data_IF_754640134308
#
_entry.id   IF_754640134308
#
_cell.length_a   1.000
_cell.length_b   1.000
_cell.length_c   1.000
_cell.angle_alpha   90.00
_cell.angle_beta   90.00
_cell.angle_gamma   90.00
#
_symmetry.space_group_name_H-M   'P 1'
#
loop_
_entity.id
_entity.type
_entity.pdbx_description
1 polymer ?
#
# COMPACT_ATOMS: atom_id res chain seq x y z
N UNK A 1 18.48 -74.40 -16.54
CA UNK A 1 18.22 -73.22 -16.47
C UNK A 1 18.04 -72.83 -15.49
N UNK A 2 19.40 -72.00 -14.57
CA UNK A 2 19.09 -71.26 -13.53
C UNK A 2 18.07 -70.63 -12.92
N UNK A 3 17.30 -70.67 -11.96
CA UNK A 3 16.14 -69.95 -11.36
C UNK A 3 17.02 -69.21 -10.31
N UNK A 4 17.12 -67.69 -10.73
CA UNK A 4 17.94 -66.93 -9.55
C UNK A 4 17.07 -66.57 -8.49
N UNK A 5 17.55 -66.89 -7.42
CA UNK A 5 16.63 -65.83 -6.02
C UNK A 5 17.56 -64.39 -5.85
N UNK A 6 16.38 -63.66 -5.92
CA UNK A 6 16.94 -62.22 -5.18
C UNK A 6 16.39 -62.16 -4.05
N UNK A 7 17.51 -61.45 -3.21
CA UNK A 7 17.29 -60.88 -1.76
C UNK A 7 16.65 -60.08 -1.74
N UNK A 8 15.94 -59.97 -0.56
CA UNK A 8 14.88 -58.52 -0.57
C UNK A 8 15.91 -57.95 0.96
N UNK A 9 16.67 -57.09 0.64
CA UNK A 9 17.02 -56.32 1.74
C UNK A 9 15.79 -54.98 2.22
N UNK A 10 15.69 -55.32 3.51
CA UNK A 10 14.79 -54.18 4.56
C UNK A 10 15.50 -53.26 4.69
N UNK A 11 15.50 -52.07 4.49
CA UNK A 11 16.03 -51.00 5.00
C UNK A 11 15.49 -50.46 6.19
N UNK A 12 15.76 -50.37 7.59
CA UNK A 12 14.85 -49.77 8.26
C UNK A 12 15.61 -48.31 8.39
N UNK A 13 14.60 -47.38 8.09
CA UNK A 13 14.94 -45.72 8.54
C UNK A 13 14.54 -45.20 9.77
N UNK A 14 14.88 -45.34 10.56
CA UNK A 14 14.62 -44.51 12.08
C UNK A 14 14.39 -43.22 11.89
N UNK A 15 13.04 -42.88 11.59
CA UNK A 15 12.75 -40.94 12.00
C UNK A 15 12.80 -40.92 13.22
N UNK A 16 13.91 -40.18 13.19
CA UNK A 16 14.12 -39.50 14.86
C UNK A 16 13.69 -38.01 14.37
N UNK A 17 12.41 -38.38 15.05
CA UNK A 17 11.32 -37.15 15.67
C UNK A 17 11.98 -36.05 16.04
N UNK A 18 12.56 -34.81 15.46
CA UNK A 18 13.19 -33.60 16.10
C UNK A 18 12.26 -32.38 16.48
N UNK A 19 12.24 -32.92 18.22
CA UNK A 19 11.31 -32.13 19.19
C UNK A 19 11.63 -30.82 18.45
N UNK A 20 10.42 -29.76 17.69
CA UNK A 20 10.85 -28.24 18.04
C UNK A 20 10.65 -27.92 18.99
N UNK A 21 11.86 -26.92 19.01
CA UNK A 21 11.70 -26.44 20.75
C UNK A 21 10.66 -25.67 20.67
N UNK A 22 10.13 -26.01 22.07
CA UNK A 22 9.03 -24.83 22.43
C UNK A 22 9.19 -23.43 22.85
N UNK A 23 9.02 -22.47 22.01
CA UNK A 23 9.38 -21.56 22.48
C UNK A 23 8.49 -20.79 23.51
N UNK A 24 9.57 -19.99 24.42
CA UNK A 24 8.12 -19.58 25.60
C UNK A 24 7.41 -18.16 24.75
N UNK A 25 6.39 -18.69 25.44
CA UNK A 25 5.62 -17.65 24.72
C UNK A 25 5.65 -16.13 25.49
N UNK A 26 6.05 -16.06 26.36
CA UNK A 26 6.08 -15.02 27.00
C UNK A 26 7.01 -14.31 26.39
N UNK A 27 6.60 -12.29 26.53
CA UNK A 27 7.19 -11.45 26.05
C UNK A 27 8.57 -11.30 27.20
N UNK A 28 9.67 -10.59 26.44
CA UNK A 28 10.81 -10.22 26.30
C UNK A 28 10.91 -9.09 27.86
N UNK A 29 9.73 -8.25 27.46
CA UNK A 29 9.74 -6.98 27.53
C UNK A 29 8.43 -6.65 27.88
N UNK A 30 8.09 -5.87 28.99
CA UNK A 30 6.66 -5.50 29.28
C UNK A 30 6.72 -4.12 29.79
N UNK A 31 5.80 -3.15 29.66
CA UNK A 31 5.55 -1.72 30.01
C UNK A 31 5.09 -1.87 31.19
N UNK A 32 5.19 -1.67 32.46
CA UNK A 32 5.22 -1.21 34.08
C UNK A 32 5.71 -2.58 34.83
N UNK A 33 6.16 -3.40 34.45
CA UNK A 33 6.90 -4.70 34.37
C UNK A 33 8.36 -4.63 34.89
N UNK A 34 9.31 -3.97 33.81
CA UNK A 34 10.19 -3.35 33.39
C UNK A 34 10.41 -2.02 33.90
N UNK A 35 11.48 -1.61 34.45
CA UNK A 35 11.86 -0.12 34.81
C UNK A 35 12.59 0.32 33.74
N UNK A 36 11.69 1.92 33.11
CA UNK A 36 12.31 2.22 31.98
C UNK A 36 13.73 2.94 32.70
N UNK A 37 14.60 2.91 31.89
CA UNK A 37 15.86 3.68 31.71
C UNK A 37 15.40 4.82 31.74
N UNK A 38 16.06 5.91 32.70
CA UNK A 38 15.79 7.46 32.73
C UNK A 38 16.54 8.10 31.52
N UNK A 39 17.48 7.50 31.30
CA UNK A 39 18.05 7.84 30.46
C UNK A 39 17.72 7.98 28.93
N UNK A 40 16.35 7.04 28.33
CA UNK A 40 15.61 7.12 27.30
C UNK A 40 14.42 7.74 27.27
N UNK A 41 14.15 8.84 28.46
CA UNK A 41 12.95 9.02 28.60
C UNK A 41 13.03 10.59 28.50
N UNK A 42 11.98 11.47 27.38
CA UNK A 42 12.12 12.70 26.89
C UNK A 42 10.99 13.44 27.74
N UNK A 43 10.94 14.40 28.17
CA UNK A 43 9.90 14.62 28.81
C UNK A 43 9.18 14.63 30.04
N UNK A 44 8.26 14.43 30.37
CA UNK A 44 7.23 13.96 31.90
C UNK A 44 6.36 12.71 31.14
N UNK A 45 7.40 11.85 31.33
CA UNK A 45 6.99 10.42 31.28
C UNK A 45 6.63 9.42 32.23
N UNK A 46 5.60 9.51 33.62
CA UNK A 46 5.66 9.26 34.68
C UNK A 46 4.41 8.21 34.28
N UNK A 47 5.16 6.57 34.67
CA UNK A 47 3.81 5.29 33.65
C UNK A 47 2.96 5.29 35.38
N UNK A 48 1.62 5.74 34.62
CA UNK A 48 0.48 5.90 35.97
C UNK A 48 -0.01 4.57 35.20
N UNK A 49 -0.17 3.72 36.76
CA UNK A 49 -1.20 2.59 36.43
C UNK A 49 -1.35 1.77 35.20
N UNK A 50 0.11 1.40 35.00
CA UNK A 50 0.89 0.77 33.36
C UNK A 50 0.77 1.16 32.34
N UNK A 51 0.08 2.79 31.67
CA UNK A 51 0.07 3.42 31.03
C UNK A 51 0.94 4.46 30.91
N UNK A 52 1.36 4.92 30.00
CA UNK A 52 2.03 6.71 29.34
C UNK A 52 0.96 7.20 28.34
N UNK A 53 1.93 8.37 28.31
CA UNK A 53 0.97 9.26 27.55
C UNK A 53 2.31 9.68 26.68
N UNK A 54 1.96 9.78 25.34
CA UNK A 54 2.82 9.91 24.53
C UNK A 54 2.82 11.48 23.54
N UNK A 55 3.26 11.84 23.24
CA UNK A 55 3.40 13.15 22.10
C UNK A 55 4.53 13.21 21.56
N UNK A 56 5.28 14.45 21.22
CA UNK A 56 6.30 15.19 20.34
C UNK A 56 7.02 15.27 21.34
N UNK A 57 6.67 15.88 22.85
CA UNK A 57 7.76 16.28 23.74
C UNK A 57 7.85 14.74 25.24
N UNK A 58 6.97 14.04 25.10
CA UNK A 58 6.73 12.91 25.92
C UNK A 58 7.15 11.56 25.14
N UNK A 59 8.13 11.38 25.60
CA UNK A 59 8.99 10.09 24.28
C UNK A 59 9.10 8.71 26.02
N UNK A 60 9.28 8.25 25.15
CA UNK A 60 10.01 6.81 26.13
C UNK A 60 10.68 5.93 25.21
N UNK A 61 11.93 5.18 25.14
CA UNK A 61 12.54 4.08 24.93
C UNK A 61 12.98 2.84 24.99
N UNK A 62 13.05 1.97 24.64
CA UNK A 62 13.93 0.62 25.10
C UNK A 62 14.70 0.38 23.75
N UNK A 63 15.85 -0.26 24.88
CA UNK A 63 17.05 -0.72 24.02
C UNK A 63 17.05 -1.16 22.71
N UNK A 64 17.41 -1.18 21.74
CA UNK A 64 17.43 -2.01 20.35
C UNK A 64 17.56 -3.40 20.66
N UNK A 65 18.37 -3.94 21.45
CA UNK A 65 19.10 -5.27 21.53
C UNK A 65 17.85 -5.97 22.10
N UNK A 66 16.85 -5.58 22.59
CA UNK A 66 15.67 -6.38 22.86
C UNK A 66 14.87 -6.93 21.63
N UNK A 67 15.08 -6.55 20.31
CA UNK A 67 14.91 -6.92 19.06
C UNK A 67 15.52 -8.14 18.53
N UNK A 68 16.60 -8.63 19.59
CA UNK A 68 17.03 -9.80 19.03
C UNK A 68 18.00 -9.90 18.08
N UNK A 69 18.19 -10.51 17.05
CA UNK A 69 18.51 -10.29 15.85
C UNK A 69 17.86 -9.57 14.53
N UNK A 70 16.24 -9.22 15.27
CA UNK A 70 15.69 -8.33 14.51
C UNK A 70 15.08 -8.82 12.70
N UNK A 71 15.45 -10.04 12.43
CA UNK A 71 15.05 -11.02 11.75
C UNK A 71 13.49 -11.76 11.90
N UNK A 72 13.02 -12.12 13.02
CA UNK A 72 11.90 -12.23 13.94
C UNK A 72 11.48 -11.68 14.99
N UNK A 73 10.26 -10.44 15.28
CA UNK A 73 9.81 -10.11 16.58
C UNK A 73 8.80 -9.95 16.47
N UNK A 74 7.90 -9.38 17.78
CA UNK A 74 6.77 -8.56 17.73
C UNK A 74 6.88 -7.52 18.45
N UNK A 75 5.73 -6.05 18.50
CA UNK A 75 5.86 -5.21 19.30
C UNK A 75 4.34 -5.31 19.17
N UNK A 76 3.83 -5.37 20.57
CA UNK A 76 2.20 -4.99 20.81
C UNK A 76 2.17 -3.93 21.43
N UNK A 77 1.16 -3.16 21.23
CA UNK A 77 0.52 -2.33 22.45
C UNK A 77 -0.79 -1.61 22.52
N UNK A 78 -1.25 -1.44 23.52
CA UNK A 78 -2.87 -0.68 23.35
C UNK A 78 -2.64 1.10 22.90
N UNK A 79 -2.77 1.58 22.06
CA UNK A 79 -3.22 2.74 21.90
C UNK A 79 -4.78 3.45 22.01
N UNK A 80 -4.72 4.73 22.49
CA UNK A 80 -6.13 5.66 22.70
C UNK A 80 -5.49 6.82 22.32
N UNK A 81 -6.82 6.97 21.62
CA UNK A 81 -6.66 8.81 20.77
C UNK A 81 -7.53 9.83 22.27
N UNK A 82 -7.22 10.76 22.74
CA UNK A 82 -7.82 11.78 23.05
C UNK A 82 -9.32 11.89 22.12
N UNK A 83 -10.25 12.33 22.99
CA UNK A 83 -11.75 12.80 22.90
C UNK A 83 -11.83 13.96 21.71
N UNK A 84 -10.75 14.63 21.99
CA UNK A 84 -11.24 15.78 21.60
C UNK A 84 -9.47 15.79 20.78
N UNK A 85 -9.74 15.76 19.10
CA UNK A 85 -8.09 15.99 18.49
C UNK A 85 -8.52 17.44 18.12
N UNK A 86 -7.33 17.71 17.61
CA UNK A 86 -6.79 19.15 16.71
C UNK A 86 -5.83 18.29 15.52
N UNK A 87 -6.51 19.38 14.13
CA UNK A 87 -6.02 19.24 13.10
C UNK A 87 -4.19 19.18 12.58
N UNK A 88 -3.78 18.99 12.17
CA UNK A 88 -2.05 19.11 11.82
C UNK A 88 -1.41 18.19 12.70
N UNK A 89 -1.23 17.47 13.74
CA UNK A 89 0.02 17.31 14.63
C UNK A 89 -0.26 15.80 14.27
N UNK A 90 0.56 15.19 12.91
CA UNK A 90 1.28 13.73 13.33
C UNK A 90 2.31 13.24 14.24
N UNK A 91 1.43 12.20 15.11
CA UNK A 91 2.96 11.96 15.84
C UNK A 91 3.17 10.44 15.43
N UNK A 92 4.50 10.37 15.96
CA UNK A 92 5.74 8.87 15.99
C UNK A 92 4.73 8.08 17.16
N UNK A 93 3.58 6.83 16.69
CA UNK A 93 3.80 6.01 17.85
C UNK A 93 4.32 5.43 18.82
N UNK A 94 5.16 4.55 17.31
CA UNK A 94 6.65 3.47 17.46
C UNK A 94 7.30 3.94 16.39
N UNK A 95 8.63 3.96 16.83
CA UNK A 95 9.67 4.14 16.03
C UNK A 95 10.56 3.45 16.02
N UNK A 96 11.56 2.58 15.44
CA UNK A 96 13.24 2.58 15.51
C UNK A 96 14.04 3.01 14.69
N UNK A 97 12.94 3.61 13.93
CA UNK A 97 13.79 3.75 12.24
C UNK A 97 14.92 5.00 12.26
N UNK A 98 16.17 4.63 11.58
CA UNK A 98 17.71 5.30 11.44
C UNK A 98 17.50 6.06 10.13
N UNK A 99 17.15 7.21 10.52
CA UNK A 99 17.15 8.28 9.07
C UNK A 99 18.28 8.50 8.26
N UNK A 100 19.74 8.15 9.21
CA UNK A 100 20.83 8.16 8.30
C UNK A 100 21.20 6.86 7.17
N UNK A 101 20.87 5.58 7.70
CA UNK A 101 21.33 4.70 7.85
C UNK A 101 19.74 3.53 6.48
N UNK A 102 18.67 4.59 6.22
CA UNK A 102 17.52 4.42 5.85
C UNK A 102 16.87 3.28 6.67
N UNK A 103 16.90 2.63 7.89
CA UNK A 103 16.66 1.07 8.16
C UNK A 103 15.41 1.45 9.25
N UNK A 104 15.37 0.49 9.56
CA UNK A 104 14.08 0.35 10.42
C UNK A 104 13.16 0.66 10.08
N UNK A 105 11.66 1.23 10.82
CA UNK A 105 10.12 1.53 10.83
C UNK A 105 10.28 2.73 11.36
N UNK A 106 8.94 3.18 11.29
CA UNK A 106 8.18 3.78 11.93
C UNK A 106 6.70 4.30 11.91
N UNK A 107 5.93 3.87 12.67
CA UNK A 107 4.06 4.12 12.50
C UNK A 107 3.97 5.39 13.27
N UNK A 108 3.41 6.31 11.98
CA UNK A 108 3.14 7.75 12.34
C UNK A 108 1.62 7.55 11.96
N UNK A 109 0.83 8.45 12.95
CA UNK A 109 -0.52 8.26 13.09
C UNK A 109 -1.14 10.08 13.11
N UNK A 110 -1.69 10.16 11.84
CA UNK A 110 -2.59 11.40 11.45
C UNK A 110 -4.05 11.89 12.37
N UNK A 111 -4.09 13.01 13.48
CA UNK A 111 -5.39 13.02 14.00
C UNK A 111 -6.12 13.53 12.64
N UNK A 112 -7.63 13.47 13.02
CA UNK A 112 -8.86 14.10 12.44
C UNK A 112 -8.43 14.86 12.15
N UNK A 113 -9.09 15.53 10.54
CA UNK A 113 -9.95 14.89 9.66
C UNK A 113 -9.21 13.91 9.05
N UNK A 114 -8.20 13.80 9.08
CA UNK A 114 -7.46 12.76 8.28
C UNK A 114 -7.72 11.23 9.05
N UNK A 115 -7.48 10.93 10.25
CA UNK A 115 -7.23 9.99 10.72
C UNK A 115 -6.27 8.61 9.75
N UNK A 116 -5.57 8.94 9.67
CA UNK A 116 -4.69 8.11 9.33
C UNK A 116 -3.28 7.52 9.60
N UNK A 117 -2.92 6.39 9.80
CA UNK A 117 -1.89 5.99 9.89
C UNK A 117 -0.58 5.56 8.78
N UNK A 118 0.61 6.23 8.78
CA UNK A 118 1.54 5.69 7.78
C UNK A 118 2.47 4.79 8.68
N UNK A 119 3.01 3.75 7.98
CA UNK A 119 3.98 2.98 7.96
C UNK A 119 5.38 3.45 7.11
N UNK A 120 6.34 4.02 7.98
CA UNK A 120 7.70 3.78 6.95
C UNK A 120 8.28 2.68 7.29
N UNK A 121 9.42 2.51 5.81
CA UNK A 121 9.96 0.98 6.15
C UNK A 121 11.37 1.94 5.69
N UNK A 122 12.45 1.57 6.36
CA UNK A 122 13.43 2.42 5.58
C UNK A 122 13.66 3.38 4.78
N UNK A 123 12.84 4.95 5.67
CA UNK A 123 12.57 5.93 5.22
C UNK A 123 11.98 6.45 3.96
N UNK A 124 11.20 5.16 3.92
CA UNK A 124 9.53 5.53 2.65
C UNK A 124 8.59 5.17 3.56
N UNK A 125 7.63 5.81 2.47
CA UNK A 125 5.93 5.36 3.25
C UNK A 125 5.73 4.19 2.64
N UNK A 126 5.34 2.85 3.02
CA UNK A 126 5.03 1.57 2.76
C UNK A 126 3.65 1.13 3.32
N UNK A 127 2.83 2.19 3.48
CA UNK A 127 1.43 1.92 3.79
C UNK A 127 0.81 3.24 4.37
N UNK A 128 -0.35 3.48 3.96
CA UNK A 128 -1.49 4.43 4.57
C UNK A 128 -2.61 3.68 5.10
N UNK A 129 -2.93 4.14 5.99
CA UNK A 129 -4.10 3.30 6.94
C UNK A 129 -5.19 4.07 7.40
N UNK A 130 -6.60 4.65 6.90
CA UNK A 130 -7.12 5.53 7.14
C UNK A 130 -8.14 4.63 7.69
N UNK A 131 -8.81 5.79 9.07
CA UNK A 131 -9.55 5.22 9.94
C UNK A 131 -8.79 4.57 10.73
N UNK A 132 -7.86 4.85 11.04
CA UNK A 132 -6.50 3.84 11.80
C UNK A 132 -6.65 3.59 13.56
N UNK A 133 -7.70 5.24 14.15
CA UNK A 133 -7.85 4.68 15.22
C UNK A 133 -9.14 5.82 15.64
N UNK A 134 -10.25 5.06 16.51
CA UNK A 134 -11.32 5.62 17.02
C UNK A 134 -10.80 6.03 18.51
N UNK A 135 -12.37 6.37 19.46
CA UNK A 135 -12.32 6.91 20.83
C UNK A 135 -11.50 5.71 21.67
N UNK A 136 -11.59 4.69 21.32
CA UNK A 136 -11.59 3.73 22.64
C UNK A 136 -9.76 2.76 22.47
N UNK A 137 -9.76 1.89 23.00
CA UNK A 137 -8.59 1.44 22.95
C UNK A 137 -8.46 0.66 21.48
N UNK A 138 -7.10 0.76 20.70
CA UNK A 138 -7.40 -0.06 19.48
C UNK A 138 -5.91 -0.99 19.57
N UNK A 139 -6.10 -2.30 19.63
CA UNK A 139 -4.73 -3.26 19.98
C UNK A 139 -3.51 -2.64 18.54
N UNK A 140 -2.40 -2.46 18.42
CA UNK A 140 -1.52 -2.17 17.56
C UNK A 140 -0.28 -3.73 17.53
N UNK A 141 -0.34 -4.87 16.81
CA UNK A 141 0.79 -5.52 16.71
C UNK A 141 1.45 -5.36 15.41
N UNK A 142 2.91 -5.13 15.31
CA UNK A 142 3.79 -5.37 14.21
C UNK A 142 4.23 -6.64 14.85
N UNK A 143 4.68 -7.25 13.56
CA UNK A 143 4.98 -8.64 13.60
C UNK A 143 6.15 -8.76 12.49
N UNK A 144 7.71 -8.97 12.87
CA UNK A 144 8.28 -9.06 11.75
C UNK A 144 8.80 -10.62 12.05
N UNK A 145 8.63 -11.17 10.65
CA UNK A 145 9.34 -12.47 10.27
C UNK A 145 9.96 -12.81 9.04
N UNK A 146 11.01 -13.00 9.18
CA UNK A 146 12.32 -13.25 8.07
C UNK A 146 12.48 -12.09 7.24
N UNK A 147 12.14 -10.99 8.25
CA UNK A 147 12.56 -9.61 7.95
C UNK A 147 11.33 -8.83 7.21
N UNK A 148 10.35 -9.52 7.13
CA UNK A 148 9.43 -8.89 6.53
C UNK A 148 7.87 -8.22 7.60
N UNK A 149 7.54 -7.15 7.97
CA UNK A 149 6.65 -6.74 9.16
C UNK A 149 5.17 -7.03 8.51
N UNK A 150 4.46 -7.62 9.13
CA UNK A 150 3.01 -7.45 9.17
C UNK A 150 2.49 -6.26 9.96
N UNK A 151 1.48 -5.45 9.84
CA UNK A 151 1.10 -4.51 10.68
C UNK A 151 -0.57 -5.19 10.88
N UNK A 152 -0.86 -5.40 12.08
CA UNK A 152 -1.81 -5.64 12.58
C UNK A 152 -3.30 -4.22 13.18
N UNK A 153 -4.17 -4.08 13.12
CA UNK A 153 -5.32 -3.70 14.33
C UNK A 153 -6.43 -4.03 14.49
N UNK A 154 -6.31 -5.05 16.17
CA UNK A 154 -7.44 -5.70 16.75
C UNK A 154 -7.33 -6.65 16.09
N UNK A 155 -6.51 -7.26 15.54
CA UNK A 155 -6.02 -8.69 14.54
C UNK A 155 -6.25 -8.56 13.29
N UNK A 156 -7.13 -7.59 12.77
CA UNK A 156 -7.05 -7.56 11.28
C UNK A 156 -5.94 -6.71 10.90
N UNK A 157 -5.05 -7.86 9.80
CA UNK A 157 -4.35 -7.49 9.13
C UNK A 157 -4.15 -6.05 8.15
N UNK A 158 -3.42 -5.25 8.12
CA UNK A 158 -3.67 -3.76 7.66
C UNK A 158 -2.95 -3.93 6.71
N UNK A 159 -1.17 -4.37 6.68
CA UNK A 159 -0.38 -4.17 5.75
C UNK A 159 0.88 -5.33 5.43
N UNK A 160 1.15 -6.11 4.47
CA UNK A 160 1.99 -6.90 5.07
C UNK A 160 3.94 -6.07 3.75
N UNK A 161 4.52 -6.04 4.37
CA UNK A 161 5.83 -5.11 3.66
C UNK A 161 6.60 -5.85 2.90
N UNK A 162 7.65 -5.75 2.53
CA UNK A 162 8.76 -6.77 1.80
C UNK A 162 9.51 -6.37 3.06
N UNK A 163 10.84 -6.74 2.67
CA UNK A 163 12.15 -6.43 4.11
C UNK A 163 12.35 -5.13 4.73
N UNK A 164 12.25 -5.06 6.09
CA UNK A 164 12.32 -4.05 6.70
C UNK A 164 13.52 -4.09 7.00
N UNK A 165 14.79 -3.49 6.89
CA UNK A 165 16.39 -3.22 7.22
C UNK A 165 16.63 -3.30 8.70
N UNK A 166 17.10 -4.05 9.20
CA UNK A 166 17.58 -4.16 11.09
C UNK A 166 18.21 -2.59 10.98
N UNK A 167 17.36 -1.97 12.18
CA UNK A 167 18.16 -0.35 12.91
C UNK A 167 18.35 -0.89 14.13
N UNK A 168 19.51 -0.35 14.56
CA UNK A 168 20.04 -0.24 15.88
C UNK A 168 19.52 0.66 16.81
N UNK A 169 18.66 1.63 16.30
CA UNK A 169 18.24 2.64 17.08
C UNK A 169 17.03 2.13 18.08
N UNK A 170 17.32 3.23 18.91
CA UNK A 170 16.26 2.72 20.23
C UNK A 170 14.83 2.42 20.02
N UNK A 171 13.83 1.27 20.26
CA UNK A 171 12.88 1.01 19.65
C UNK A 171 11.96 2.72 21.14
N UNK A 172 11.94 3.48 20.50
CA UNK A 172 10.75 4.70 20.93
C UNK A 172 9.42 4.61 20.49
N UNK A 173 8.61 5.27 21.48
CA UNK A 173 7.47 5.45 21.93
C UNK A 173 7.07 7.10 21.64
N UNK A 174 6.07 7.94 21.01
CA UNK A 174 5.87 8.93 21.26
C UNK A 174 7.22 9.48 20.09
N UNK A 175 7.12 11.09 19.79
CA UNK A 175 7.74 11.35 18.80
C UNK A 175 6.77 12.53 18.10
N UNK A 176 7.56 13.83 18.07
CA UNK A 176 6.90 14.84 16.82
C UNK A 176 7.36 14.32 15.32
N UNK A 177 6.63 14.05 14.52
CA UNK A 177 6.54 13.91 12.90
C UNK A 177 6.57 15.21 12.41
N UNK A 178 7.95 15.93 11.79
CA UNK A 178 8.33 16.91 11.10
C UNK A 178 7.81 18.34 11.47
N UNK A 179 6.48 18.48 12.48
CA UNK A 179 6.04 19.66 12.69
C UNK A 179 6.57 20.01 14.19
N UNK A 180 6.79 21.58 14.68
CA UNK A 180 7.21 21.81 16.17
C UNK A 180 6.28 22.16 16.74
N UNK A 181 4.55 22.32 16.14
CA UNK A 181 3.45 22.37 16.99
C UNK A 181 3.73 21.20 17.97
N UNK A 182 2.98 21.66 19.05
CA UNK A 182 2.67 20.94 20.34
C UNK A 182 1.69 19.71 19.71
N UNK A 183 1.84 18.31 19.91
CA UNK A 183 1.27 17.59 19.18
C UNK A 183 0.18 17.29 20.25
N UNK A 184 -0.92 16.22 19.57
CA UNK A 184 -1.86 15.85 20.75
C UNK A 184 -1.06 14.66 21.29
N UNK A 185 -1.58 14.58 22.95
CA UNK A 185 -1.18 13.47 23.49
C UNK A 185 -1.85 12.15 23.16
N UNK A 186 -1.55 11.14 23.38
CA UNK A 186 -1.76 9.57 23.66
C UNK A 186 -1.55 8.81 24.34
N UNK A 187 -2.73 7.59 24.93
CA UNK A 187 -2.63 6.76 26.07
C UNK A 187 -2.08 5.50 25.51
N UNK A 188 -0.58 5.17 25.88
CA UNK A 188 -0.45 3.49 25.40
C UNK A 188 -0.21 2.71 26.08
N UNK A 189 -0.32 2.00 26.51
CA UNK A 189 -0.22 1.05 27.55
C UNK A 189 -0.11 -1.06 27.21
N UNK A 190 -0.32 -1.76 27.83
CA UNK A 190 0.14 -2.74 27.55
C UNK A 190 1.19 -3.26 26.27
N UNK A 191 1.92 -2.51 26.65
CA UNK A 191 3.16 -2.39 25.66
C UNK A 191 4.23 -3.47 25.74
N UNK A 192 4.37 -4.51 25.22
CA UNK A 192 4.88 -5.87 24.99
C UNK A 192 5.83 -5.49 23.75
N UNK A 193 7.35 -6.46 24.15
CA UNK A 193 7.90 -6.68 23.09
C UNK A 193 8.36 -8.48 22.89
N UNK A 194 8.47 -8.94 22.05
CA UNK A 194 8.65 -10.61 21.52
C UNK A 194 10.05 -10.15 20.84
N UNK A 195 10.86 -11.13 21.10
CA UNK A 195 12.39 -11.88 20.05
C UNK A 195 12.04 -12.66 19.15
N UNK A 196 10.61 -12.95 18.95
CA UNK A 196 10.43 -13.79 17.83
C UNK A 196 8.70 -13.18 17.18
N UNK A 197 8.22 -14.43 16.16
CA UNK A 197 7.02 -13.27 15.20
C UNK A 197 5.67 -14.52 16.30
N UNK A 198 4.80 -13.05 16.56
CA UNK A 198 3.83 -13.96 17.41
C UNK A 198 2.79 -12.79 16.88
N UNK A 199 2.00 -14.16 15.56
CA UNK A 199 0.68 -13.64 15.14
C UNK A 199 -0.54 -13.44 16.34
N UNK A 200 -1.44 -12.29 15.80
CA UNK A 200 -2.49 -12.36 16.53
C UNK A 200 -3.59 -13.48 16.62
N UNK A 201 -3.81 -14.21 17.77
CA UNK A 201 -4.74 -15.37 17.26
C UNK A 201 -6.03 -15.63 16.68
N UNK A 202 -5.48 -16.61 15.83
CA UNK A 202 -6.83 -16.83 14.63
C UNK A 202 -6.52 -16.31 13.36
N UNK A 203 -4.91 -15.48 13.49
CA UNK A 203 -4.32 -15.24 12.02
C UNK A 203 -3.59 -16.69 11.55
N UNK A 204 -3.72 -16.80 10.20
CA UNK A 204 -3.22 -17.77 9.70
C UNK A 204 -2.18 -17.20 8.53
N UNK A 205 -1.10 -17.40 9.10
CA UNK A 205 -0.04 -16.73 8.00
C UNK A 205 0.21 -17.76 6.77
N UNK A 206 -0.53 -18.49 6.46
CA UNK A 206 -0.35 -19.47 5.53
C UNK A 206 -0.70 -18.67 4.12
N UNK A 207 -1.44 -17.51 4.48
CA UNK A 207 -2.39 -16.91 3.72
C UNK A 207 -1.87 -15.71 2.75
N UNK A 208 -1.50 -16.45 1.44
CA UNK A 208 -1.14 -15.50 0.49
C UNK A 208 -1.82 -13.73 1.08
N UNK A 209 -0.71 -12.94 1.30
CA UNK A 209 -1.09 -11.68 0.83
C UNK A 209 -0.44 -10.80 -0.17
N UNK A 210 -0.72 -9.66 -0.99
CA UNK A 210 0.01 -8.38 -1.33
C UNK A 210 0.95 -8.22 -0.59
N UNK A 211 2.31 -7.81 -0.67
CA UNK A 211 3.40 -6.85 -0.48
C UNK A 211 3.16 -5.76 -0.39
N UNK A 212 3.38 -5.34 0.39
CA UNK A 212 3.84 -3.26 0.08
C UNK A 212 5.25 -3.11 -0.08
N UNK A 213 6.05 -2.66 -1.39
CA UNK A 213 7.03 -2.59 -1.55
C UNK A 213 7.15 -1.06 -1.53
N UNK A 214 7.79 -0.08 -1.70
CA UNK A 214 7.98 0.91 -1.43
C UNK A 214 9.32 1.57 -1.31
N UNK A 215 10.14 2.82 -1.92
CA UNK A 215 11.24 3.24 -2.20
C UNK A 215 11.20 5.09 -2.21
N UNK A 216 12.08 5.59 -3.49
CA UNK A 216 11.78 7.05 -3.88
C UNK A 216 10.72 7.05 -4.32
N UNK A 217 10.02 8.07 -3.85
CA UNK A 217 8.87 8.42 -4.81
C UNK A 217 7.80 7.54 -5.29
N UNK A 218 7.19 6.22 -4.71
CA UNK A 218 6.61 4.77 -4.55
C UNK A 218 6.53 4.12 -3.53
N UNK A 219 5.18 3.66 -4.14
CA UNK A 219 4.54 2.63 -2.85
C UNK A 219 3.64 1.70 -3.70
N UNK A 220 3.93 0.49 -3.68
CA UNK A 220 3.53 -0.72 -4.89
C UNK A 220 3.12 -1.73 -4.26
N UNK A 221 1.95 -2.28 -4.46
CA UNK A 221 1.51 -3.53 -3.60
C UNK A 221 1.67 -4.74 -4.39
N UNK A 222 2.71 -5.69 -4.18
CA UNK A 222 2.87 -6.68 -5.08
C UNK A 222 2.43 -8.06 -5.06
N UNK A 223 1.85 -8.82 -5.69
CA UNK A 223 1.44 -10.48 -5.38
C UNK A 223 2.68 -11.13 -5.41
N UNK A 224 2.50 -12.44 -4.67
CA UNK A 224 3.29 -13.16 -4.20
C UNK A 224 4.09 -14.31 -5.66
N UNK A 225 4.72 -14.27 -5.96
CA UNK A 225 5.14 -14.81 -7.13
C UNK A 225 6.17 -16.07 -6.67
N UNK A 226 5.56 -17.25 -7.04
CA UNK A 226 5.54 -18.56 -7.68
C UNK A 226 6.19 -19.38 -8.90
N UNK A 227 5.87 -19.06 -9.80
CA UNK A 227 6.20 -19.42 -11.10
C UNK A 227 6.76 -18.16 -11.98
N UNK A 228 7.46 -18.03 -12.11
CA UNK A 228 8.24 -16.95 -13.10
C UNK A 228 7.85 -17.15 -14.46
N UNK A 229 7.20 -17.88 -14.73
CA UNK A 229 6.28 -18.33 -16.35
C UNK A 229 5.71 -17.66 -16.50
N UNK A 230 4.31 -17.07 -15.57
CA UNK A 230 2.98 -16.31 -15.74
C UNK A 230 3.44 -15.23 -16.08
N UNK A 231 2.82 -14.50 -16.85
CA UNK A 231 2.81 -13.21 -17.06
C UNK A 231 1.85 -12.16 -15.99
N UNK A 232 3.15 -10.88 -16.21
CA UNK A 232 2.88 -9.64 -15.14
C UNK A 232 2.28 -8.71 -15.25
N UNK A 233 0.97 -8.40 -14.67
CA UNK A 233 0.38 -7.10 -14.94
C UNK A 233 0.31 -5.97 -13.85
N UNK A 234 0.76 -4.72 -14.09
CA UNK A 234 0.83 -3.73 -12.95
C UNK A 234 -0.51 -2.90 -13.67
N UNK A 235 -0.83 -2.62 -12.65
CA UNK A 235 -2.72 -1.88 -12.47
C UNK A 235 -1.83 -0.45 -11.25
N UNK A 236 -1.64 0.70 -12.69
CA UNK A 236 -1.15 2.03 -11.71
C UNK A 236 -2.75 2.81 -12.18
N UNK A 237 -3.13 3.24 -10.92
CA UNK A 237 -4.28 4.69 -10.49
C UNK A 237 -4.47 4.94 -9.61
N UNK A 238 -5.63 5.78 -9.52
CA UNK A 238 -6.31 6.18 -7.76
C UNK A 238 -7.14 5.44 -7.25
N UNK A 239 -8.00 6.06 -6.57
CA UNK A 239 -9.16 5.61 -5.49
C UNK A 239 -10.02 4.64 -6.37
N UNK A 240 -10.38 5.12 -7.58
CA UNK A 240 -11.11 4.59 -8.61
C UNK A 240 -10.67 3.21 -8.53
N UNK A 241 -9.27 3.31 -8.99
CA UNK A 241 -8.86 1.70 -9.03
C UNK A 241 -8.80 0.63 -7.67
N UNK A 242 -8.98 1.19 -6.78
CA UNK A 242 -8.87 0.25 -5.80
C UNK A 242 -10.50 -0.05 -5.73
N UNK A 243 -11.41 0.19 -5.90
CA UNK A 243 -12.77 -0.24 -6.34
C UNK A 243 -12.90 -1.47 -7.29
N UNK A 244 -12.00 -1.49 -8.44
CA UNK A 244 -12.08 -2.63 -9.41
C UNK A 244 -10.45 -3.29 -9.26
N UNK A 245 -9.71 -3.32 -8.64
CA UNK A 245 -8.58 -3.77 -8.23
C UNK A 245 -8.68 -5.25 -7.95
N UNK A 246 -9.74 -5.40 -7.07
CA UNK A 246 -9.82 -7.09 -6.01
C UNK A 246 -10.61 -7.79 -7.60
N UNK A 247 -11.29 -7.65 -8.73
CA UNK A 247 -12.03 -8.30 -9.63
C UNK A 247 -10.76 -8.75 -10.61
N UNK A 248 -9.78 -7.60 -10.79
CA UNK A 248 -9.42 -8.04 -11.92
C UNK A 248 -7.99 -9.02 -11.24
N UNK A 249 -7.64 -9.11 -9.87
CA UNK A 249 -6.68 -9.70 -9.46
C UNK A 249 -7.26 -11.15 -9.56
N UNK A 250 -8.82 -11.20 -8.50
CA UNK A 250 -9.47 -12.15 -8.65
C UNK A 250 -10.00 -13.26 -10.34
N UNK A 251 -9.82 -12.46 -11.62
CA UNK A 251 -9.97 -12.99 -12.71
C UNK A 251 -8.53 -13.49 -12.69
N UNK A 252 -7.55 -13.28 -12.84
CA UNK A 252 -6.26 -13.61 -13.18
C UNK A 252 -5.29 -14.41 -11.70
N UNK A 253 -6.36 -15.17 -11.23
CA UNK A 253 -5.88 -15.80 -10.30
C UNK A 253 -5.16 -17.48 -10.56
N UNK A 254 -3.85 -17.56 -10.62
CA UNK A 254 -3.28 -18.77 -11.27
C UNK A 254 -3.28 -18.44 -12.72
N UNK A 255 -3.29 -17.62 -13.10
CA UNK A 255 -2.91 -17.15 -14.55
C UNK A 255 -1.86 -15.99 -14.95
N UNK A 256 -1.99 -14.99 -14.27
CA UNK A 256 -1.21 -14.38 -14.33
C UNK A 256 -0.80 -13.28 -12.61
N UNK A 257 0.46 -12.78 -12.82
CA UNK A 257 0.40 -11.84 -11.52
C UNK A 257 0.00 -10.67 -11.44
N UNK A 258 -0.76 -10.24 -10.30
CA UNK A 258 -1.37 -8.83 -10.82
C UNK A 258 -0.19 -7.33 -9.00
N UNK A 259 0.07 -6.95 -9.56
CA UNK A 259 0.58 -6.07 -9.01
C UNK A 259 -0.11 -4.47 -9.17
N UNK A 260 -0.18 -3.35 -7.97
CA UNK A 260 -0.63 -2.24 -8.01
C UNK A 260 -0.11 -1.42 -7.43
N UNK A 261 0.27 -0.32 -8.77
CA UNK A 261 0.28 1.19 -7.99
C UNK A 261 -0.33 2.21 -8.13
N UNK A 262 -1.26 2.05 -6.52
CA UNK A 262 -2.16 3.11 -6.14
C UNK A 262 -1.62 3.83 -5.41
N UNK A 263 -1.92 5.33 -5.25
CA UNK A 263 -1.57 5.98 -4.40
C UNK A 263 -2.51 7.13 -4.13
N UNK A 264 -3.20 7.41 -3.08
CA UNK A 264 -3.61 8.81 -2.58
C UNK A 264 -2.49 9.27 -1.83
N UNK A 265 -2.03 10.56 -2.80
CA UNK A 265 -0.85 11.52 -2.41
C UNK A 265 0.67 11.15 -2.23
N UNK A 266 1.13 10.25 -3.53
CA UNK A 266 2.34 9.91 -4.27
C UNK A 266 1.50 11.22 -5.36
N UNK A 267 2.67 12.12 -5.49
CA UNK A 267 2.35 13.23 -6.92
C UNK A 267 3.46 13.09 -8.12
N UNK A 268 3.23 11.47 -8.58
CA UNK A 268 4.37 11.04 -9.59
C UNK A 268 3.97 11.60 -11.34
N UNK A 269 2.94 12.88 -11.20
CA UNK A 269 2.67 13.84 -12.22
C UNK A 269 3.17 14.79 -11.99
N UNK A 270 3.66 15.71 -12.62
CA UNK A 270 4.26 17.22 -12.71
C UNK A 270 4.91 17.42 -13.55
N UNK A 271 5.40 18.94 -13.24
CA UNK A 271 6.32 19.36 -14.66
C UNK A 271 7.18 18.82 -14.82
N UNK A 272 7.66 18.32 -16.27
CA UNK A 272 8.86 18.14 -16.70
C UNK A 272 8.96 16.67 -16.35
N UNK A 273 7.96 15.96 -16.98
CA UNK A 273 8.03 14.13 -16.50
C UNK A 273 9.37 13.65 -16.82
N UNK A 274 9.83 14.31 -18.22
CA UNK A 274 10.66 12.82 -18.98
C UNK A 274 11.59 13.51 -18.59
N UNK A 275 12.13 14.65 -17.53
CA UNK A 275 13.23 14.78 -17.67
C UNK A 275 14.16 13.87 -16.72
N UNK A 276 15.46 13.59 -17.04
CA UNK A 276 16.01 11.87 -16.11
C UNK A 276 16.08 12.22 -14.53
N UNK A 277 16.12 13.63 -13.83
CA UNK A 277 15.93 13.44 -12.60
C UNK A 277 14.95 14.21 -11.77
N UNK A 278 13.27 13.76 -12.80
CA UNK A 278 12.01 13.70 -12.28
C UNK A 278 11.90 12.85 -11.22
N UNK A 279 10.92 13.47 -10.60
CA UNK A 279 10.13 12.67 -8.99
C UNK A 279 9.19 11.66 -9.74
N UNK A 280 8.73 11.85 -11.01
CA UNK A 280 8.01 10.86 -12.20
C UNK A 280 8.99 9.92 -12.39
N UNK A 281 9.65 10.09 -13.00
CA UNK A 281 11.18 9.49 -13.20
C UNK A 281 11.18 8.80 -12.55
N UNK A 282 12.19 8.72 -11.56
CA UNK A 282 12.40 7.91 -10.53
C UNK A 282 11.25 6.91 -9.74
N UNK A 283 10.22 7.44 -9.75
CA UNK A 283 8.87 6.48 -9.44
C UNK A 283 8.74 5.43 -10.16
N UNK A 284 8.78 5.64 -11.63
CA UNK A 284 8.52 4.82 -12.81
C UNK A 284 9.78 3.68 -12.99
N UNK A 285 10.93 4.32 -12.04
CA UNK A 285 12.28 3.14 -12.27
C UNK A 285 11.85 2.23 -11.39
N UNK A 286 11.67 3.03 -10.39
CA UNK A 286 11.55 1.94 -8.53
C UNK A 286 10.30 0.96 -9.30
N UNK A 287 9.40 1.54 -9.00
CA UNK A 287 8.09 0.17 -9.80
C UNK A 287 8.11 -0.18 -10.82
N UNK A 288 8.87 0.28 -11.97
CA UNK A 288 9.47 -1.20 -13.05
C UNK A 288 10.56 -1.93 -12.45
N UNK A 289 11.11 -1.59 -11.67
CA UNK A 289 12.59 -2.85 -11.20
C UNK A 289 11.59 -3.76 -10.20
N UNK A 290 10.71 -4.12 -10.26
CA UNK A 290 9.91 -4.61 -9.54
C UNK A 290 9.34 -5.66 -10.67
N UNK A 291 9.58 -5.29 -11.74
CA UNK A 291 9.05 -6.12 -13.33
C UNK A 291 9.91 -7.15 -13.38
N UNK A 292 10.25 -7.45 -14.76
CA UNK A 292 9.16 -7.39 -16.15
C UNK A 292 7.74 -7.33 -16.03
N UNK A 293 7.02 -6.57 -16.71
CA UNK A 293 5.61 -6.65 -16.78
C UNK A 293 5.33 -6.82 -17.95
N UNK A 294 4.13 -7.81 -18.40
CA UNK A 294 4.05 -7.92 -19.37
C UNK A 294 2.83 -7.24 -20.34
N UNK A 295 1.84 -6.75 -19.51
CA UNK A 295 1.16 -5.54 -19.34
C UNK A 295 1.02 -4.01 -18.19
N UNK A 296 0.73 -3.46 -18.73
CA UNK A 296 0.70 -2.16 -17.72
C UNK A 296 -0.89 -1.28 -18.09
N UNK A 297 -1.80 -1.70 -16.96
CA UNK A 297 -3.07 -0.83 -17.12
C UNK A 297 -2.44 0.90 -16.48
N UNK A 298 -3.08 1.86 -17.08
CA UNK A 298 -2.64 3.13 -16.73
C UNK A 298 -3.61 4.24 -16.64
N UNK A 299 -4.55 4.53 -15.21
CA UNK A 299 -4.61 6.09 -15.42
C UNK A 299 -3.62 6.69 -14.54
N UNK A 300 -3.25 7.85 -14.79
CA UNK A 300 -2.97 9.38 -14.23
C UNK A 300 -3.21 10.01 -13.32
N UNK A 301 -3.87 9.14 -12.46
CA UNK A 301 -4.43 9.60 -11.06
C UNK A 301 -5.60 10.92 -11.40
N UNK A 302 -6.01 10.51 -12.33
CA UNK A 302 -6.94 12.06 -13.24
C UNK A 302 -7.75 12.69 -12.30
N UNK A 303 -8.36 11.61 -11.50
CA UNK A 303 -9.67 12.58 -10.36
C UNK A 303 -8.87 13.58 -9.18
N UNK A 304 -7.71 13.25 -9.23
CA UNK A 304 -7.26 13.98 -7.87
C UNK A 304 -6.38 14.95 -9.16
N UNK A 305 -6.38 15.74 -10.06
CA UNK A 305 -5.67 16.56 -10.56
C UNK A 305 -6.63 17.21 -11.84
N UNK A 306 -7.79 16.39 -11.94
CA UNK A 306 -8.89 17.04 -13.44
C UNK A 306 -10.45 17.55 -13.02
N UNK A 307 -9.77 18.09 -11.46
CA UNK A 307 -10.63 18.36 -11.12
C UNK A 307 -10.97 19.88 -10.60
N UNK A 308 -12.21 20.78 -10.42
CA UNK A 308 -11.61 22.35 -10.14
C UNK A 308 -11.09 22.62 -9.05
N UNK A 309 -11.00 21.91 -8.42
CA UNK A 309 -10.77 22.34 -6.53
C UNK A 309 -8.59 22.32 -6.77
N UNK A 310 -8.17 21.45 -8.38
CA UNK A 310 -7.09 21.63 -8.24
C UNK A 310 -6.34 21.24 -10.01
N UNK A 311 -7.12 22.81 -10.50
CA UNK A 311 -7.39 23.19 -11.59
C UNK A 311 -5.66 23.46 -12.32
N UNK A 312 -5.19 23.62 -11.06
CA UNK A 312 -3.57 24.44 -11.14
C UNK A 312 -2.64 22.77 -11.24
N UNK A 313 -2.82 22.02 -10.73
CA UNK A 313 -1.84 21.03 -11.42
C UNK A 313 -1.63 20.32 -12.42
N UNK A 314 -3.01 20.34 -13.42
CA UNK A 314 -2.91 20.07 -14.82
C UNK A 314 -3.05 20.84 -15.78
N UNK A 315 -2.79 22.11 -15.86
CA UNK A 315 -3.46 22.87 -17.00
C UNK A 315 -3.70 22.03 -18.09
N UNK A 316 -4.68 22.49 -18.43
CA UNK A 316 -5.06 21.48 -20.44
C UNK A 316 -4.04 22.17 -20.82
N UNK A 317 -3.04 23.28 -21.39
CA UNK A 317 -2.37 23.59 -21.96
C UNK A 317 -0.75 22.36 -22.07
N UNK A 318 -0.94 21.88 -21.50
CA UNK A 318 0.01 21.01 -20.48
C UNK A 318 -0.23 19.50 -20.79
N UNK A 319 -1.70 19.02 -20.77
CA UNK A 319 -2.13 18.18 -20.48
C UNK A 319 -1.85 17.13 -21.77
N UNK A 320 -1.62 17.63 -22.76
CA UNK A 320 -1.18 16.48 -23.90
C UNK A 320 0.38 15.84 -23.94
N UNK A 321 1.12 17.19 -23.88
CA UNK A 321 2.60 16.94 -23.62
C UNK A 321 2.87 16.04 -22.28
N UNK A 322 2.16 16.01 -21.03
CA UNK A 322 2.64 15.41 -19.73
C UNK A 322 2.42 14.25 -20.22
N UNK A 323 1.05 14.01 -20.48
CA UNK A 323 0.54 12.55 -20.75
C UNK A 323 1.77 11.34 -22.05
N UNK A 324 1.94 12.51 -23.25
CA UNK A 324 2.96 12.16 -24.06
C UNK A 324 3.81 11.75 -23.32
N UNK A 325 4.67 12.45 -22.63
CA UNK A 325 6.10 12.42 -21.90
C UNK A 325 5.95 10.90 -20.84
N UNK A 326 4.95 10.88 -19.76
CA UNK A 326 4.62 10.35 -19.56
C UNK A 326 4.26 8.49 -19.56
N UNK A 327 4.00 8.67 -21.19
CA UNK A 327 3.76 7.34 -22.25
C UNK A 327 5.50 6.50 -22.28
N UNK A 328 5.95 7.88 -22.82
CA UNK A 328 7.18 7.84 -23.55
C UNK A 328 8.38 7.47 -22.77
N UNK A 329 8.22 7.90 -21.18
CA UNK A 329 8.90 7.43 -20.21
C UNK A 329 8.97 5.82 -20.16
N UNK A 330 7.69 5.23 -20.26
CA UNK A 330 7.36 4.17 -19.86
C UNK A 330 7.65 2.95 -20.77
N UNK A 331 7.55 3.59 -21.84
CA UNK A 331 8.01 2.45 -23.48
C UNK A 331 9.10 2.72 -23.45
N UNK A 332 10.05 3.98 -22.64
CA UNK A 332 11.82 3.55 -22.30
C UNK A 332 12.50 2.90 -21.20
N UNK A 333 11.62 2.71 -19.84
CA UNK A 333 12.05 1.87 -19.07
C UNK A 333 11.80 0.52 -19.60
N UNK A 334 10.44 0.18 -19.83
CA UNK A 334 10.26 -1.18 -20.14
C UNK A 334 9.23 -1.18 -21.85
N UNK A 335 10.17 -1.03 -22.42
CA UNK A 335 9.78 -1.49 -24.02
C UNK A 335 9.00 -2.79 -24.48
N UNK A 336 9.47 -3.70 -23.85
CA UNK A 336 8.29 -4.83 -24.54
C UNK A 336 7.44 -4.97 -23.70
N UNK A 337 6.82 -3.91 -22.74
CA UNK A 337 5.45 -4.05 -22.01
C UNK A 337 4.80 -3.31 -22.56
N UNK A 338 3.44 -4.00 -22.66
CA UNK A 338 2.11 -3.70 -23.52
C UNK A 338 1.31 -2.23 -22.50
N UNK A 339 1.37 -1.07 -23.53
CA UNK A 339 0.54 -0.15 -22.43
C UNK A 339 -1.05 -0.02 -22.50
N UNK A 340 -2.09 -0.22 -21.53
CA UNK A 340 -2.98 0.02 -21.59
C UNK A 340 -3.68 1.38 -21.19
N UNK A 341 -4.44 2.26 -21.55
CA UNK A 341 -4.76 3.57 -20.84
C UNK A 341 -6.56 3.39 -20.49
N UNK A 342 -6.52 3.44 -19.15
CA UNK A 342 -8.03 3.62 -18.62
C UNK A 342 -8.67 5.33 -18.51
N UNK A 343 -9.81 5.53 -19.27
CA UNK A 343 -10.23 6.55 -19.04
C UNK A 343 -10.27 6.92 -18.14
N UNK A 344 -10.48 8.30 -18.13
CA UNK A 344 -10.82 9.01 -16.56
C UNK A 344 -12.26 8.93 -16.37
N UNK A 345 -13.45 8.21 -15.20
CA UNK A 345 -14.28 8.11 -14.82
C UNK A 345 -15.32 9.60 -15.10
N UNK A 346 -16.57 9.91 -14.96
CA UNK A 346 -17.06 10.75 -14.93
C UNK A 346 -17.18 11.39 -13.46
N UNK A 347 -16.82 12.63 -12.88
CA UNK A 347 -17.68 13.29 -11.42
C UNK A 347 -19.10 13.61 -11.72
N UNK A 348 -19.62 13.09 -10.75
CA UNK A 348 -21.20 13.15 -10.52
C UNK A 348 -21.47 14.51 -9.43
N UNK A 349 -22.69 15.44 -9.72
CA UNK A 349 -23.46 15.94 -9.01
C UNK A 349 -24.77 16.14 -8.48
N UNK A 350 -25.31 16.18 -7.40
CA UNK A 350 -26.45 16.49 -7.34
C UNK A 350 -27.02 17.62 -7.39
N UNK A 351 -28.47 17.77 -8.29
CA UNK A 351 -29.28 18.27 -8.27
C UNK A 351 -29.82 19.08 -7.02
N UNK A 352 -31.20 19.81 -6.64
CA UNK A 352 -31.55 20.58 -5.55
C UNK A 352 -32.10 19.18 -5.16
N UNK A 353 -33.11 18.29 -5.86
CA UNK A 353 -33.47 17.05 -5.06
C UNK A 353 -33.24 16.49 -4.61
N UNK A 354 -31.40 16.45 -4.96
CA UNK A 354 -30.62 15.12 -4.52
C UNK A 354 -30.21 13.83 -5.65
N UNK A 355 -30.90 14.34 -6.53
CA UNK A 355 -30.94 13.23 -7.84
C UNK A 355 -29.07 13.84 -8.27
N UNK A 356 -28.33 12.55 -8.16
CA UNK A 356 -27.56 12.25 -9.37
C UNK A 356 -27.16 13.14 -10.86
N UNK A 357 -26.69 13.72 -10.84
CA UNK A 357 -26.45 14.48 -12.63
C UNK A 357 -25.01 14.21 -12.92
N UNK A 358 -24.75 14.32 -14.21
CA UNK A 358 -22.96 14.72 -14.66
C UNK A 358 -23.36 16.07 -15.40
N UNK A 359 -24.48 16.99 -15.09
CA UNK A 359 -24.39 18.25 -15.64
C UNK A 359 -23.77 19.21 -14.60
N UNK A 360 -22.60 19.11 -14.37
CA UNK A 360 -21.78 19.80 -13.69
C UNK A 360 -20.54 19.96 -14.52
N UNK A 361 -19.68 20.97 -13.90
CA UNK A 361 -18.41 21.76 -14.39
C UNK A 361 -17.06 20.80 -14.58
N UNK A 362 -17.20 20.05 -13.43
CA UNK A 362 -16.20 18.63 -12.98
C UNK A 362 -16.00 17.71 -14.33
N UNK A 363 -17.39 17.24 -14.62
CA UNK A 363 -17.83 16.53 -15.61
C UNK A 363 -17.59 16.39 -17.21
N UNK A 364 -17.96 17.80 -17.33
CA UNK A 364 -17.15 18.85 -18.28
C UNK A 364 -16.07 18.68 -18.98
N UNK A 365 -15.05 19.15 -17.86
CA UNK A 365 -13.54 19.26 -18.28
C UNK A 365 -13.09 17.77 -18.34
N UNK A 366 -13.51 16.41 -17.56
CA UNK A 366 -12.89 15.35 -17.74
C UNK A 366 -13.37 14.75 -18.98
N UNK A 367 -14.97 15.07 -19.77
CA UNK A 367 -15.02 14.71 -21.17
C UNK A 367 -14.23 16.15 -21.90
N UNK A 368 -13.39 16.88 -21.62
CA UNK A 368 -12.79 17.55 -22.70
C UNK A 368 -11.06 17.03 -22.28
N UNK A 369 -10.59 16.59 -21.26
CA UNK A 369 -9.51 16.13 -20.92
C UNK A 369 -9.13 14.66 -20.98
N UNK A 370 -10.18 13.76 -21.25
CA UNK A 370 -10.11 12.23 -21.62
C UNK A 370 -10.27 12.59 -23.52
N UNK A 371 -10.96 13.49 -23.97
CA UNK A 371 -10.75 13.74 -25.16
C UNK A 371 -9.14 14.09 -25.96
N UNK A 372 -8.32 14.52 -25.38
CA UNK A 372 -7.19 15.17 -25.45
C UNK A 372 -6.08 14.22 -25.28
N UNK A 373 -6.52 13.27 -24.34
CA UNK A 373 -5.58 12.07 -24.10
C UNK A 373 -5.69 10.98 -24.81
N UNK A 374 -7.15 11.19 -25.36
CA UNK A 374 -7.94 10.15 -26.73
C UNK A 374 -7.07 10.43 -27.95
N UNK A 375 -6.27 11.54 -28.04
CA UNK A 375 -5.52 11.91 -29.11
C UNK A 375 -4.16 11.80 -29.05
N UNK A 376 -3.75 11.54 -28.02
CA UNK A 376 -2.17 11.61 -27.56
C UNK A 376 -2.23 10.00 -27.73
N UNK A 377 -3.30 8.98 -26.95
CA UNK A 377 -2.94 7.65 -26.95
C UNK A 377 -3.37 6.67 -28.76
N UNK A 378 -4.08 7.72 -29.04
CA UNK A 378 -4.45 7.34 -30.83
C UNK A 378 -2.63 7.44 -31.60
N UNK A 379 -2.29 8.75 -31.43
CA UNK A 379 -1.28 8.82 -32.14
C UNK A 379 0.13 7.71 -31.88
N UNK A 380 0.08 7.17 -30.78
CA UNK A 380 0.78 6.04 -30.06
C UNK A 380 0.42 5.00 -29.99
N UNK A 381 -0.53 5.02 -30.60
CA UNK A 381 -1.57 3.19 -30.75
C UNK A 381 -1.58 2.58 -29.38
N UNK A 382 -1.99 3.38 -28.28
CA UNK A 382 -1.90 3.33 -27.24
C UNK A 382 -3.53 2.52 -27.13
N UNK A 383 -3.88 0.98 -26.73
CA UNK A 383 -5.25 0.83 -26.37
C UNK A 383 -5.39 1.45 -25.14
N UNK A 384 -6.95 2.25 -25.45
CA UNK A 384 -7.69 3.21 -24.63
C UNK A 384 -9.26 1.36 -24.12
N UNK A 385 -9.66 2.09 -22.74
CA UNK A 385 -10.92 1.32 -22.26
C UNK A 385 -11.25 2.59 -21.58
N UNK A 386 -12.95 2.86 -22.11
CA UNK A 386 -13.37 3.81 -21.89
C UNK A 386 -14.50 3.34 -20.66
N UNK A 387 -14.38 3.55 -19.52
CA UNK A 387 -15.45 2.95 -18.41
C UNK A 387 -16.51 3.95 -18.38
N UNK A 388 -16.33 5.06 -19.59
CA UNK A 388 -17.69 6.29 -19.13
C UNK A 388 -18.60 5.65 -19.57
N UNK A 389 -19.22 4.65 -20.42
CA UNK A 389 -20.49 4.54 -21.01
C UNK A 389 -21.09 3.60 -19.79
N UNK A 390 -20.44 2.68 -19.38
CA UNK A 390 -20.07 1.99 -18.41
C UNK A 390 -20.75 2.50 -17.00
N UNK A 391 -20.62 3.89 -16.91
CA UNK A 391 -20.77 4.09 -15.42
C UNK A 391 -22.09 5.01 -15.34
N UNK A 392 -22.09 6.17 -16.88
CA UNK A 392 -23.52 6.96 -17.17
C UNK A 392 -24.49 5.36 -16.94
N UNK A 393 -24.40 4.57 -17.41
CA UNK A 393 -25.42 3.17 -17.59
C UNK A 393 -25.85 2.76 -16.31
N UNK A 394 -24.85 2.41 -15.19
CA UNK A 394 -24.75 3.10 -13.26
C UNK A 394 -25.58 4.03 -12.74
N UNK A 395 -25.91 4.84 -13.24
CA UNK A 395 -26.34 6.21 -12.44
C UNK A 395 -27.66 5.96 -11.36
N UNK A 396 -28.31 5.16 -12.05
CA UNK A 396 -29.66 4.95 -11.43
C UNK A 396 -29.18 3.60 -10.04
N UNK A 397 -27.74 3.27 -10.28
CA UNK A 397 -27.72 2.66 -8.75
C UNK A 397 -27.22 3.58 -7.38
N UNK A 398 -26.66 5.23 -8.19
CA UNK A 398 -26.35 6.03 -6.77
C UNK A 398 -27.34 6.60 -6.20
N UNK A 399 -27.47 6.62 -4.82
CA UNK A 399 -28.17 6.80 -4.22
C UNK A 399 -28.57 8.43 -4.06
N UNK A 400 -29.65 8.84 -4.24
CA UNK A 400 -30.29 10.21 -4.08
C UNK A 400 -29.30 10.97 -2.72
N UNK A 401 -28.78 12.15 -3.01
CA UNK A 401 -28.40 12.81 -2.11
C UNK A 401 -26.83 12.37 -1.89
N UNK A 402 -25.92 11.42 -2.38
CA UNK A 402 -25.23 10.48 -2.33
C UNK A 402 -24.01 11.90 -1.94
N UNK A 403 -22.84 11.69 -0.62
CA UNK A 403 -22.01 13.02 -0.65
C UNK A 403 -20.79 12.39 -0.92
N UNK A 404 -20.51 11.26 -1.59
CA UNK A 404 -19.71 10.62 -2.80
C UNK A 404 -20.03 10.66 -3.72
N UNK A 405 -19.47 12.04 -4.82
CA UNK A 405 -19.75 12.04 -5.95
C UNK A 405 -18.73 11.17 -7.06
N UNK A 406 -17.62 10.93 -6.73
CA UNK A 406 -16.69 10.35 -7.25
C UNK A 406 -16.56 9.04 -7.19
N UNK A 407 -16.45 7.99 -6.29
CA UNK A 407 -16.59 6.72 -6.14
C UNK A 407 -17.95 6.45 -6.49
N UNK A 408 -17.79 4.49 -7.54
CA UNK A 408 -18.68 3.88 -7.72
C UNK A 408 -19.31 2.78 -6.91
N UNK A 409 -20.25 2.33 -6.91
CA UNK A 409 -20.42 1.20 -6.09
C UNK A 409 -19.96 -0.22 -6.83
N UNK A 410 -19.81 -1.32 -5.26
CA UNK A 410 -19.15 -2.61 -6.21
C UNK A 410 -19.32 -3.50 -7.20
N UNK A 411 -20.72 -2.95 -7.69
CA UNK A 411 -21.45 -3.57 -8.88
C UNK A 411 -21.04 -2.75 -10.24
N UNK A 412 -20.52 -1.64 -9.79
CA UNK A 412 -20.58 -1.33 -10.98
C UNK A 412 -18.47 -1.13 -11.49
N UNK A 413 -17.86 -1.21 -9.80
CA UNK A 413 -16.43 -1.43 -10.02
C UNK A 413 -16.65 -2.43 -10.84
N UNK A 414 -16.83 -3.87 -10.30
CA UNK A 414 -16.75 -5.05 -11.25
C UNK A 414 -17.37 -4.97 -12.80
N UNK A 415 -17.93 -4.26 -13.35
CA UNK A 415 -18.36 -3.77 -14.58
C UNK A 415 -17.07 -3.06 -15.15
N UNK A 416 -16.41 -2.35 -14.58
CA UNK A 416 -15.34 -1.79 -14.57
C UNK A 416 -13.86 -3.10 -15.18
N UNK A 417 -13.68 -3.47 -13.87
CA UNK A 417 -12.97 -4.46 -13.84
C UNK A 417 -13.35 -5.84 -15.01
N UNK A 418 -14.31 -5.97 -15.50
CA UNK A 418 -14.68 -7.04 -16.87
C UNK A 418 -14.38 -6.82 -18.08
N UNK A 419 -14.45 -5.12 -18.26
CA UNK A 419 -13.95 -4.35 -19.83
C UNK A 419 -12.36 -3.79 -19.80
N UNK A 420 -11.92 -3.74 -18.21
CA UNK A 420 -10.57 -3.51 -18.46
C UNK A 420 -9.73 -5.02 -18.83
N UNK A 421 -9.98 -6.28 -17.88
CA UNK A 421 -9.88 -7.79 -18.47
C UNK A 421 -10.16 -7.99 -19.65
N UNK A 422 -11.27 -7.68 -20.21
CA UNK A 422 -10.73 -8.06 -21.87
C UNK A 422 -9.51 -7.60 -23.15
N UNK A 423 -9.42 -6.50 -22.27
CA UNK A 423 -8.10 -5.74 -23.08
C UNK A 423 -6.74 -6.03 -23.10
N UNK A 424 -6.54 -6.77 -20.95
CA UNK A 424 -5.74 -7.26 -21.04
C UNK A 424 -5.85 -8.32 -21.74
N UNK A 425 -6.48 -9.50 -21.70
CA UNK A 425 -6.00 -10.71 -22.05
C UNK A 425 -6.10 -10.53 -23.41
N UNK A 426 -6.37 -9.90 -24.29
CA UNK A 426 -6.33 -9.76 -25.83
C UNK A 426 -4.86 -9.26 -25.79
N UNK A 427 -4.17 -8.03 -24.82
CA UNK A 427 -2.83 -7.97 -25.20
C UNK A 427 -1.94 -9.06 -24.73
N UNK A 428 -1.94 -9.67 -24.08
CA UNK A 428 -1.62 -11.23 -23.68
C UNK A 428 -1.61 -12.25 -24.29
N UNK A 429 -2.63 -12.06 -25.17
CA UNK A 429 -2.62 -13.20 -26.36
C UNK A 429 -1.98 -12.84 -27.48
N UNK A 430 -1.32 -11.78 -27.48
CA UNK A 430 -1.19 -11.03 -28.94
C UNK A 430 0.13 -11.35 -29.07
N UNK A 431 0.68 -10.95 -27.69
CA UNK A 431 2.49 -11.06 -27.31
C UNK A 431 2.90 -12.90 -27.25
N UNK A 432 1.55 -13.19 -27.32
CA UNK A 432 1.84 -15.00 -27.10
C UNK A 432 2.34 -15.05 -28.77
N UNK A 433 1.63 -14.95 -29.62
CA UNK A 433 1.66 -15.13 -30.83
C UNK A 433 2.58 -14.01 -31.68
N UNK A 434 3.16 -12.99 -31.14
CA UNK A 434 4.37 -12.48 -31.86
C UNK A 434 5.61 -13.28 -31.66
N UNK A 435 5.72 -13.91 -29.72
CA UNK A 435 6.95 -14.25 -29.47
C UNK A 435 6.92 -16.09 -30.16
N UNK A 436 5.81 -16.61 -30.51
CA UNK A 436 6.06 -17.88 -31.10
C UNK A 436 6.39 -18.14 -32.67
N UNK A 437 6.27 -16.77 -33.54
CA UNK A 437 7.03 -16.74 -34.47
C UNK A 437 7.52 -16.57 -35.03
N UNK A 438 9.39 -16.08 -33.97
CA UNK A 438 10.63 -15.80 -34.03
C UNK A 438 11.24 -17.41 -33.91
#
# INVERSE_FOLDING_TARGET
MNVGRQSLVILFVTLIAASTPVWSQDPIWVLGRERLDTSMIEGDVSPVEEQVRVDGENTFAVASNVLGEQTNYTVEFDVKRPVETHTGHAVVLLSNSDPESQSGFSLIYHPPPYNAAWLMCNGHRTMEQRGFLDKDFNKVTLVVKDGRMSVFRNGLVLAVTDQVKNSYAPLRFGGAFRDQTKPQSYTIRDAKVYDHAVFPTGFDETIKRMRNCSGEHYMIQRAEMEDDALPRILVVGDSISMGYRGFISEHFEGEAYVDYWVSSGVEWYGKDINAEGSDAAAAWRGVLSHGPYDVITWNAMTLHWWNDQHETRCPIETLARNIGDASDVVRRLAPATELIWIRCTPIRSNLKDGTPTLENADHARITRYNAIVDGVMHERAIPVVDLTPIAISQMHRISRGASDTLHWPRDTSRLFAEHIVQTIERSLKNRLRTQGTN
#
